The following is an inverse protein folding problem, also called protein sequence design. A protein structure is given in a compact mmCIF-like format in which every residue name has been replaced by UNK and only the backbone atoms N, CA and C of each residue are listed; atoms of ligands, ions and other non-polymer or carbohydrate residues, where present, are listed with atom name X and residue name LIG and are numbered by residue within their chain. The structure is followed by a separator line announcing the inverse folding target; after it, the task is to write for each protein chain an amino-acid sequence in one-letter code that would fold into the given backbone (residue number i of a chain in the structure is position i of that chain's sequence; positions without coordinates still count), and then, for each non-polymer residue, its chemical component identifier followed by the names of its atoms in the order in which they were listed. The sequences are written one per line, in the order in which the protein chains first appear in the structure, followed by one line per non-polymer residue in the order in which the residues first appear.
data_IF_147712754523
#
_entry.id   IF_147712754523
#
_cell.length_a   1.000
_cell.length_b   1.000
_cell.length_c   1.000
_cell.angle_alpha   90.00
_cell.angle_beta   90.00
_cell.angle_gamma   90.00
#
_symmetry.space_group_name_H-M   'P 1'
#
loop_
_entity.id
_entity.type
_entity.pdbx_description
1 polymer ?
#
# COMPACT_ATOMS: atom_id res chain seq x y z
N UNK A 1 -4.65 9.28 -19.13
CA UNK A 1 -5.59 9.74 -18.40
C UNK A 1 -5.18 10.44 -16.43
N UNK A 2 -5.15 11.48 -16.39
CA UNK A 2 -4.69 11.75 -14.97
C UNK A 2 -5.07 11.40 -13.51
N UNK A 3 -4.71 10.84 -12.83
CA UNK A 3 -4.79 10.46 -11.86
C UNK A 3 -3.85 9.95 -10.35
N UNK A 4 -4.37 9.62 -9.48
CA UNK A 4 -3.53 9.07 -8.49
C UNK A 4 -2.81 7.90 -8.03
N UNK A 5 -1.23 8.09 -8.05
CA UNK A 5 -0.47 7.18 -7.43
C UNK A 5 -0.29 7.16 -5.51
N UNK A 6 -0.57 6.37 -4.71
CA UNK A 6 -0.59 6.27 -4.23
C UNK A 6 0.49 5.13 -3.52
N UNK A 7 1.32 5.44 -2.96
CA UNK A 7 2.84 4.81 -2.34
C UNK A 7 3.03 4.91 -0.92
N UNK A 8 2.90 3.79 -0.29
CA UNK A 8 2.74 3.29 1.49
C UNK A 8 3.88 2.66 1.61
N UNK A 9 4.27 3.10 2.76
CA UNK A 9 5.46 2.48 3.22
C UNK A 9 5.84 1.98 4.90
N UNK A 10 5.09 0.94 5.12
CA UNK A 10 5.40 0.20 6.26
C UNK A 10 6.72 0.22 6.82
N UNK A 11 7.13 1.07 8.45
CA UNK A 11 8.97 0.78 8.44
C UNK A 11 8.59 0.03 9.81
N UNK A 12 9.91 -0.83 10.05
CA UNK A 12 10.65 -1.19 11.29
C UNK A 12 9.42 -3.08 10.73
N UNK A 13 9.10 -3.45 10.21
CA UNK A 13 8.61 -4.89 10.31
C UNK A 13 10.01 -5.21 9.96
N UNK A 14 10.14 -6.38 10.65
CA UNK A 14 11.43 -7.32 10.99
C UNK A 14 11.22 -8.34 9.68
N UNK A 15 11.96 -8.31 9.03
CA UNK A 15 12.29 -8.63 7.58
C UNK A 15 12.56 -10.33 7.54
N UNK A 16 13.11 -10.65 8.96
CA UNK A 16 12.99 -12.20 9.25
C UNK A 16 11.79 -12.87 9.33
N UNK A 17 10.55 -12.27 9.45
CA UNK A 17 9.14 -12.74 9.57
C UNK A 17 8.65 -12.44 7.97
N UNK A 18 8.73 -10.99 7.99
CA UNK A 18 7.59 -10.26 7.39
C UNK A 18 8.19 -10.46 5.71
N UNK A 19 8.18 -11.09 4.43
CA UNK A 19 8.48 -11.29 3.48
C UNK A 19 7.43 -10.16 2.60
N UNK A 20 8.12 -9.36 1.31
CA UNK A 20 7.23 -9.32 0.68
C UNK A 20 5.69 -10.09 0.09
N UNK A 21 6.05 -11.12 -0.12
CA UNK A 21 4.94 -12.12 -0.25
C UNK A 21 4.00 -12.34 1.68
N UNK A 22 4.72 -12.24 2.13
CA UNK A 22 3.41 -11.79 3.84
C UNK A 22 2.41 -10.37 3.55
N UNK A 23 3.42 -9.57 3.20
CA UNK A 23 2.47 -8.13 3.15
C UNK A 23 1.65 -8.35 2.01
N UNK A 24 2.32 -8.67 0.87
CA UNK A 24 1.16 -8.85 -0.19
C UNK A 24 0.13 -9.78 0.10
N UNK A 25 0.26 -10.47 1.27
CA UNK A 25 -1.15 -11.69 1.73
C UNK A 25 -1.88 -10.79 2.31
N UNK A 26 -1.43 -9.94 3.01
CA UNK A 26 -1.63 -9.24 4.22
C UNK A 26 -2.68 -7.72 3.66
N UNK A 27 -2.23 -7.44 2.58
CA UNK A 27 -2.70 -6.35 1.35
C UNK A 27 -4.02 -7.10 0.51
N UNK A 28 -4.01 -8.17 0.47
CA UNK A 28 -4.93 -9.11 -0.64
C UNK A 28 -6.22 -9.10 0.45
N UNK A 29 -5.82 -9.99 1.73
CA UNK A 29 -6.67 -10.05 2.52
C UNK A 29 -7.52 -9.17 2.97
N UNK A 30 -6.99 -7.91 2.94
CA UNK A 30 -7.60 -6.49 3.25
C UNK A 30 -8.17 -6.39 2.09
N UNK A 31 -7.85 -5.87 0.91
CA UNK A 31 -8.36 -5.76 -0.54
C UNK A 31 -9.72 -6.93 -0.56
N UNK A 32 -9.99 -7.89 -0.44
CA UNK A 32 -10.72 -8.53 -0.50
C UNK A 32 -12.04 -8.41 0.72
N UNK A 33 -11.69 -8.22 1.85
CA UNK A 33 -12.57 -7.78 2.58
C UNK A 33 -13.75 -6.56 2.25
N UNK A 34 -12.52 -5.32 1.71
CA UNK A 34 -13.03 -4.22 1.46
C UNK A 34 -13.90 -4.03 0.11
N UNK A 35 -13.76 -5.09 -1.08
CA UNK A 35 -13.98 -5.12 -2.20
C UNK A 35 -15.46 -5.57 -1.49
N UNK A 36 -15.56 -6.74 -0.84
CA UNK A 36 -16.97 -7.72 -0.28
C UNK A 36 -17.89 -6.64 0.10
N UNK A 37 -17.42 -5.36 0.79
CA UNK A 37 -18.20 -4.42 1.26
C UNK A 37 -18.45 -3.24 0.45
N UNK A 38 -17.46 -3.15 -0.43
CA UNK A 38 -17.67 -1.99 -1.41
C UNK A 38 -17.80 -1.63 -2.38
N UNK A 39 -17.36 -2.85 -3.24
CA UNK A 39 -17.17 -3.06 -4.58
C UNK A 39 -15.70 -2.31 -5.22
N UNK A 40 -15.04 -1.47 -4.52
CA UNK A 40 -14.14 -1.85 -4.91
C UNK A 40 -12.83 -2.55 -4.63
N UNK A 41 -11.69 -2.55 -5.43
CA UNK A 41 -11.04 -3.36 -5.40
C UNK A 41 -9.56 -2.78 -5.73
N UNK A 42 -8.77 -2.88 -4.59
CA UNK A 42 -7.44 -2.01 -4.43
C UNK A 42 -5.95 -2.15 -4.94
N UNK A 43 -5.69 -2.33 -5.97
CA UNK A 43 -4.77 -3.36 -6.61
C UNK A 43 -3.70 -2.89 -6.39
N UNK A 44 -2.34 -3.62 -5.42
CA UNK A 44 -1.32 -2.80 -5.30
C UNK A 44 -0.09 -3.63 -5.62
N UNK A 45 1.16 -3.00 -5.76
CA UNK A 45 2.19 -3.80 -5.85
C UNK A 45 3.12 -3.59 -5.00
N UNK A 46 4.21 -4.91 -4.75
CA UNK A 46 4.56 -4.71 -2.90
C UNK A 46 6.25 -4.32 -3.48
N UNK A 47 6.98 -4.03 -2.66
CA UNK A 47 8.22 -3.64 -2.85
C UNK A 47 8.95 -3.60 -2.04
N UNK A 48 10.34 -3.76 -1.50
CA UNK A 48 11.33 -3.97 -0.39
C UNK A 48 12.23 -2.77 -0.77
N UNK A 49 12.65 -1.95 0.22
CA UNK A 49 13.71 -0.96 0.09
C UNK A 49 14.50 -1.09 1.31
N UNK A 50 16.04 -0.38 1.32
CA UNK A 50 16.36 -0.53 2.36
C UNK A 50 16.33 0.74 3.13
N UNK A 51 15.94 1.24 4.15
CA UNK A 51 15.73 1.92 5.06
C UNK A 51 16.93 2.59 5.68
N UNK A 52 17.50 3.74 5.31
CA UNK A 52 18.24 4.29 5.79
C UNK A 52 17.84 5.26 7.20
N UNK A 53 18.35 4.33 8.18
CA UNK A 53 17.88 4.88 9.67
C UNK A 53 19.25 5.21 10.13
N UNK A 54 19.59 7.10 11.01
CA UNK A 54 20.62 7.34 11.61
C UNK A 54 20.66 6.90 13.15
N UNK A 55 21.72 6.05 13.22
CA UNK A 55 22.31 5.69 14.35
C UNK A 55 22.09 6.38 15.44
N UNK A 56 22.73 7.76 14.92
CA UNK A 56 23.08 8.97 16.19
C UNK A 56 21.81 9.07 16.98
N UNK A 57 20.81 9.00 16.08
CA UNK A 57 19.02 8.91 16.32
C UNK A 57 18.87 7.97 17.24
N UNK A 58 19.56 6.95 17.37
CA UNK A 58 18.90 5.93 18.13
C UNK A 58 17.91 5.02 17.40
N UNK A 59 18.19 4.89 16.22
CA UNK A 59 16.73 4.86 15.41
C UNK A 59 16.56 3.07 15.37
N UNK A 60 15.51 2.57 15.78
CA UNK A 60 15.26 1.03 16.05
C UNK A 60 14.65 0.47 15.04
N UNK A 61 14.45 1.38 13.96
CA UNK A 61 13.06 1.22 13.03
C UNK A 61 12.93 0.15 12.40
N UNK A 62 13.95 -0.93 12.49
CA UNK A 62 14.56 -1.71 11.25
C UNK A 62 15.46 -1.33 10.26
N UNK A 63 16.37 -1.73 9.42
CA UNK A 63 16.61 -1.67 8.05
C UNK A 63 16.10 -1.61 6.78
N UNK A 64 14.62 -1.94 7.18
CA UNK A 64 14.08 -1.96 5.73
C UNK A 64 12.83 -1.34 5.81
N UNK A 65 12.17 -1.31 4.69
CA UNK A 65 10.65 -0.66 4.30
C UNK A 65 9.83 -1.46 3.36
N UNK A 66 8.62 -2.15 3.88
CA UNK A 66 7.98 -2.41 3.10
C UNK A 66 6.94 -1.24 1.95
N UNK A 67 6.90 -0.85 0.92
CA UNK A 67 6.36 -0.23 -0.07
C UNK A 67 5.56 -0.89 -0.57
N UNK A 68 4.08 -0.23 -0.75
CA UNK A 68 2.96 -0.89 -1.45
C UNK A 68 2.83 0.07 -2.55
N UNK A 69 2.46 0.21 -3.80
CA UNK A 69 2.36 1.10 -4.71
C UNK A 69 0.92 0.87 -5.28
N UNK A 70 -0.31 1.68 -5.27
CA UNK A 70 -1.33 1.34 -5.48
C UNK A 70 -1.94 2.77 -6.49
N UNK A 71 -2.33 2.60 -8.08
CA UNK A 71 -2.85 3.31 -8.58
C UNK A 71 -4.31 2.71 -9.10
N UNK A 72 -4.81 4.63 -8.74
CA UNK A 72 -6.63 4.36 -9.15
C UNK A 72 -6.57 3.82 -10.69
N UNK A 73 -7.60 3.30 -10.99
CA UNK A 73 -7.74 3.20 -12.48
C UNK A 73 -9.09 3.36 -12.28
N UNK A 74 -8.81 4.73 -12.91
CA UNK A 74 -10.46 5.76 -13.41
C UNK A 74 -11.48 4.92 -14.52
N UNK A 75 -11.34 3.81 -15.10
CA UNK A 75 -11.98 3.09 -15.59
C UNK A 75 -13.40 1.85 -14.72
N UNK A 76 -12.40 1.56 -13.94
CA UNK A 76 -12.81 0.70 -12.65
C UNK A 76 -13.29 1.41 -11.64
N UNK A 77 -13.04 2.32 -10.84
CA UNK A 77 -12.92 3.96 -10.27
C UNK A 77 -13.19 5.28 -10.28
N UNK A 78 -14.15 5.72 -11.05
CA UNK A 78 -14.59 6.82 -11.45
C UNK A 78 -14.22 7.62 -11.00
N UNK A 79 -14.66 7.96 -9.38
CA UNK A 79 -14.59 8.36 -8.29
C UNK A 79 -13.09 8.54 -7.65
N UNK A 80 -12.34 9.63 -7.91
CA UNK A 80 -11.49 9.99 -6.69
C UNK A 80 -11.91 9.59 -4.24
N UNK A 81 -12.64 10.45 -4.37
CA UNK A 81 -12.70 10.01 -3.12
C UNK A 81 -13.48 8.72 -2.36
N UNK A 82 -14.15 8.14 -3.35
CA UNK A 82 -14.39 6.89 -3.46
C UNK A 82 -13.27 5.61 -3.29
N UNK A 83 -12.22 5.46 -4.17
CA UNK A 83 -11.25 5.31 -4.34
C UNK A 83 -10.04 5.24 -3.10
N UNK A 84 -9.83 6.70 -2.58
CA UNK A 84 -9.37 6.78 -1.73
C UNK A 84 -9.66 6.53 -0.45
N UNK A 85 -11.23 6.61 -0.57
CA UNK A 85 -11.96 5.84 0.97
C UNK A 85 -11.62 4.73 1.05
N UNK A 86 -11.34 3.89 0.22
CA UNK A 86 -10.84 2.32 0.09
C UNK A 86 -9.98 2.39 0.32
N UNK A 87 -9.21 2.72 -0.21
CA UNK A 87 -7.80 2.47 -0.12
C UNK A 87 -7.07 2.68 1.35
N UNK A 88 -8.15 3.78 2.39
CA UNK A 88 -7.14 4.05 3.48
C UNK A 88 -7.94 2.96 4.61
N UNK A 89 -9.38 2.28 4.39
CA UNK A 89 -9.50 1.37 4.67
C UNK A 89 -8.32 0.23 4.49
N UNK A 90 -8.16 -0.54 3.08
CA UNK A 90 -7.01 -1.42 3.37
C UNK A 90 -6.12 -1.32 3.95
N UNK A 91 -5.55 0.19 3.79
CA UNK A 91 -4.54 0.55 4.79
C UNK A 91 -4.08 0.24 6.15
N UNK A 92 -5.58 0.39 6.66
CA UNK A 92 -5.65 0.33 7.83
C UNK A 92 -6.08 -0.98 8.53
N UNK A 93 -6.44 -2.02 7.57
CA UNK A 93 -6.56 -3.37 7.75
C UNK A 93 -5.00 -3.56 7.55
N UNK A 94 -4.28 -3.64 6.45
CA UNK A 94 -3.26 -4.15 6.61
C UNK A 94 -2.00 -4.03 7.72
N UNK A 95 -2.21 -2.33 7.84
CA UNK A 95 -1.82 -2.15 9.27
C UNK A 95 -1.77 -3.10 10.58
N UNK A 96 -2.96 -3.30 10.65
CA UNK A 96 -3.39 -4.04 11.79
C UNK A 96 -2.75 -5.32 11.87
N UNK A 97 -2.60 -5.91 10.37
CA UNK A 97 -2.19 -7.61 10.38
C UNK A 97 -0.78 -7.44 10.33
N UNK A 98 -0.24 -6.57 10.26
CA UNK A 98 1.04 -6.14 10.70
C UNK A 98 1.59 -5.50 11.78
N UNK A 99 0.98 -5.83 12.62
CA UNK A 99 1.24 -5.06 14.34
C UNK A 99 1.25 -3.74 14.38
N UNK A 100 0.28 -2.78 13.66
CA UNK A 100 0.89 -1.76 13.68
C UNK A 100 1.55 -0.75 13.63
N UNK A 101 2.38 -1.06 12.82
CA UNK A 101 3.85 -0.15 12.33
C UNK A 101 3.93 1.14 12.15
N UNK A 102 4.75 1.89 12.58
CA UNK A 102 4.92 3.47 11.45
C UNK A 102 5.02 3.11 10.08
N UNK A 103 4.10 4.09 9.54
CA UNK A 103 3.79 3.97 8.71
C UNK A 103 3.66 5.58 7.56
N UNK A 104 3.78 5.39 6.11
CA UNK A 104 3.64 6.84 5.48
C UNK A 104 3.02 6.50 4.22
N UNK A 105 2.42 8.18 3.88
CA UNK A 105 1.48 8.00 2.70
C UNK A 105 1.78 8.70 1.55
N UNK A 106 2.52 8.64 0.53
CA UNK A 106 3.02 10.04 -0.65
C UNK A 106 1.76 9.76 -1.30
N UNK A 107 1.24 10.86 -2.17
CA UNK A 107 0.20 11.04 -3.16
C UNK A 107 0.90 11.63 -3.80
N UNK A 108 0.75 11.14 -5.60
CA UNK A 108 1.14 11.55 -6.45
C UNK A 108 -0.09 12.07 -7.55
N UNK A 109 0.28 13.13 -8.50
CA UNK A 109 -0.59 12.59 -9.75
C UNK A 109 -0.14 12.33 -10.64
N UNK A 110 -0.39 11.46 -11.48
CA UNK A 110 0.32 11.03 -13.04
C UNK A 110 -0.46 10.48 -13.89
N UNK A 111 0.29 10.35 -15.07
CA UNK A 111 -0.47 9.94 -16.01
C UNK A 111 -0.62 8.38 -16.19
N UNK A 112 -1.74 8.01 -16.74
CA UNK A 112 -1.99 6.77 -16.60
C UNK A 112 -2.34 6.03 -17.73
N UNK A 113 -2.44 5.00 -18.40
CA UNK A 113 -2.77 4.21 -19.05
C UNK A 113 -2.85 2.86 -19.46
N UNK A 114 -4.52 2.23 -19.04
CA UNK A 114 -4.49 0.58 -19.02
C UNK A 114 -4.47 0.23 -19.61
N UNK A 115 -4.32 -1.06 -19.89
CA UNK A 115 -4.78 -2.10 -21.53
C UNK A 115 -5.53 -3.09 -20.88
N UNK A 116 -6.24 -3.58 -21.33
CA UNK A 116 -7.04 -4.64 -20.68
C UNK A 116 -6.38 -6.35 -21.79
N UNK A 117 -6.40 -7.54 -21.63
CA UNK A 117 -5.74 -8.28 -22.16
C UNK A 117 -6.77 -8.77 -23.33
N UNK A 118 -6.63 -9.12 -24.94
CA UNK A 118 -7.56 -9.75 -25.62
C UNK A 118 -7.21 -11.09 -26.08
#
# INVERSE_FOLDING_TARGET
MTTEQYIITFFGIDTKYYTDDFVGRCWEMAADEEYGSTGVYVTGTVTTHSLICGEIRGCQLGKVGHCVSAVRNPVEVADSGTYKKSLINVINRTRSLLDNPNMSIIINEVEYFYFCQI
#
